data_IF_000830993962
#
_entry.id   IF_000830993962
#
_cell.length_a   1.000
_cell.length_b   1.000
_cell.length_c   1.000
_cell.angle_alpha   90.00
_cell.angle_beta   90.00
_cell.angle_gamma   90.00
#
_symmetry.space_group_name_H-M   'P 1'
#
loop_
_entity.id
_entity.type
_entity.pdbx_description
1 polymer ?
#
# COMPACT_ATOMS: atom_id res chain seq x y z
N UNK A 1 24.98 -3.75 15.15
CA UNK A 1 24.89 -4.58 13.83
C UNK A 1 23.37 -4.66 12.67
N UNK A 2 23.64 -3.21 11.67
CA UNK A 2 22.87 -3.18 10.42
C UNK A 2 22.27 -4.20 10.22
N UNK A 3 20.68 -4.44 10.26
CA UNK A 3 20.02 -5.75 9.54
C UNK A 3 19.97 -5.67 8.35
N UNK A 4 20.54 -7.28 7.52
CA UNK A 4 20.55 -6.83 6.43
C UNK A 4 19.34 -6.57 6.03
N UNK A 5 18.83 -5.42 4.64
CA UNK A 5 17.35 -5.01 3.84
C UNK A 5 17.10 -6.25 4.16
N UNK A 6 15.48 -6.36 3.99
CA UNK A 6 14.51 -7.45 3.28
C UNK A 6 13.86 -7.30 2.04
N UNK A 7 14.00 -8.42 1.75
CA UNK A 7 13.18 -8.62 0.29
C UNK A 7 11.99 -9.47 0.40
N UNK A 8 11.20 -9.15 -0.95
CA UNK A 8 9.96 -9.89 -1.37
C UNK A 8 10.07 -9.88 -3.01
N UNK A 9 9.45 -10.37 -3.65
CA UNK A 9 8.84 -10.71 -5.17
C UNK A 9 7.56 -11.42 -4.94
N UNK A 10 6.35 -10.22 -6.06
CA UNK A 10 5.29 -10.78 -5.76
C UNK A 10 4.76 -10.23 -7.67
N UNK A 11 4.09 -11.14 -8.42
CA UNK A 11 3.49 -11.39 -9.30
C UNK A 11 2.13 -10.94 -9.43
N UNK A 12 1.90 -9.89 -10.21
CA UNK A 12 0.31 -9.57 -10.31
C UNK A 12 0.08 -9.85 -12.03
N UNK A 13 -1.30 -9.91 -12.00
CA UNK A 13 -1.94 -10.22 -12.89
C UNK A 13 -1.47 -9.08 -14.24
N UNK A 14 -1.12 -9.39 -15.70
CA UNK A 14 -1.02 -8.72 -16.82
C UNK A 14 0.54 -8.98 -16.62
N UNK A 15 1.38 -10.23 -16.20
CA UNK A 15 2.76 -10.24 -16.53
C UNK A 15 3.60 -8.91 -15.52
N UNK A 16 2.90 -8.55 -15.01
CA UNK A 16 3.78 -7.40 -14.13
C UNK A 16 4.37 -8.10 -12.97
N UNK A 17 5.53 -8.18 -12.33
CA UNK A 17 6.65 -8.42 -11.34
C UNK A 17 6.99 -7.48 -10.56
N UNK A 18 6.55 -7.33 -9.77
CA UNK A 18 7.33 -7.00 -7.93
C UNK A 18 8.18 -7.25 -7.49
N UNK A 19 9.37 -6.33 -7.42
CA UNK A 19 10.37 -6.67 -6.09
C UNK A 19 10.65 -5.77 -5.27
N UNK A 20 10.58 -6.11 -3.63
CA UNK A 20 10.65 -5.06 -3.12
C UNK A 20 11.83 -5.11 -2.40
N UNK A 21 12.49 -4.32 -1.64
CA UNK A 21 13.42 -4.30 -0.70
C UNK A 21 13.31 -3.32 0.18
N UNK A 22 13.36 -3.40 1.68
CA UNK A 22 12.60 -2.27 2.75
C UNK A 22 13.73 -2.70 4.04
N UNK A 23 14.31 -1.39 4.92
CA UNK A 23 14.40 -1.97 5.90
C UNK A 23 14.31 -0.81 6.91
N UNK A 24 14.80 -0.63 8.20
CA UNK A 24 14.72 0.17 9.87
C UNK A 24 15.33 1.31 9.04
N UNK A 25 15.06 2.29 10.17
CA UNK A 25 15.54 3.97 9.45
C UNK A 25 17.02 3.48 10.03
N UNK A 26 17.10 4.82 9.05
CA UNK A 26 18.02 5.36 8.94
C UNK A 26 19.16 4.54 7.97
N UNK A 27 18.70 2.99 6.98
CA UNK A 27 19.11 2.00 6.46
C UNK A 27 19.10 2.73 4.72
N UNK A 28 18.28 3.60 4.48
CA UNK A 28 18.50 3.73 2.96
C UNK A 28 19.48 3.61 2.18
N UNK A 29 21.08 3.95 2.32
CA UNK A 29 21.78 3.20 1.57
C UNK A 29 22.07 1.44 1.27
N UNK A 30 21.51 0.85 2.07
CA UNK A 30 21.52 -0.49 2.52
C UNK A 30 20.17 -0.67 0.84
N UNK A 31 19.23 -0.05 1.51
CA UNK A 31 18.15 -0.68 0.80
C UNK A 31 18.18 -0.14 -0.84
N UNK A 32 19.08 0.88 -0.92
CA UNK A 32 18.86 1.49 -2.21
C UNK A 32 20.56 0.60 -3.40
N UNK A 33 21.34 0.17 -2.28
CA UNK A 33 22.25 -0.49 -2.72
C UNK A 33 22.62 -1.45 -3.69
N UNK A 34 21.12 -2.38 -4.14
CA UNK A 34 21.50 -3.08 -4.98
C UNK A 34 20.00 -2.58 -6.43
N UNK A 35 19.82 -1.07 -6.29
CA UNK A 35 19.05 -0.60 -7.55
C UNK A 35 19.38 -0.84 -8.71
N UNK A 36 18.50 -1.47 -9.55
CA UNK A 36 18.68 -1.89 -10.31
C UNK A 36 18.15 -0.33 -11.48
N UNK A 37 19.25 -0.68 -12.63
CA UNK A 37 19.52 0.08 -13.69
C UNK A 37 18.00 0.21 -14.50
N UNK A 38 17.96 1.33 -15.22
CA UNK A 38 16.88 1.44 -16.22
C UNK A 38 15.15 1.11 -16.10
N UNK A 39 14.25 1.88 -16.71
CA UNK A 39 13.22 2.78 -16.62
C UNK A 39 13.26 4.01 -15.68
N UNK A 40 12.37 4.37 -15.25
CA UNK A 40 12.12 5.42 -14.58
C UNK A 40 12.24 5.34 -13.18
N UNK A 41 12.78 5.79 -12.26
CA UNK A 41 12.61 6.00 -10.60
C UNK A 41 12.28 7.08 -10.18
N UNK A 42 11.05 7.24 -9.45
CA UNK A 42 10.64 7.89 -8.43
C UNK A 42 10.49 7.85 -6.79
N UNK A 43 10.96 8.66 -6.64
CA UNK A 43 10.90 8.41 -4.81
C UNK A 43 9.84 9.67 -4.40
N UNK A 44 8.74 8.92 -3.81
CA UNK A 44 7.63 9.21 -2.85
C UNK A 44 8.43 9.49 -1.54
N UNK A 45 9.19 9.26 -0.84
CA UNK A 45 9.91 9.69 0.30
C UNK A 45 9.63 10.79 1.09
N UNK A 46 9.48 11.94 0.10
CA UNK A 46 9.12 13.26 0.80
C UNK A 46 7.94 13.64 1.17
N UNK A 47 6.77 12.84 0.56
CA UNK A 47 5.15 12.52 1.09
C UNK A 47 5.56 12.02 2.00
N UNK A 48 5.96 11.51 2.83
CA UNK A 48 5.81 10.88 4.09
C UNK A 48 6.79 11.65 5.39
N UNK A 49 8.09 12.20 4.58
CA UNK A 49 9.10 12.58 5.47
C UNK A 49 9.73 13.95 4.67
N UNK A 50 10.27 14.93 5.48
CA UNK A 50 11.00 16.24 5.59
C UNK A 50 12.71 15.37 5.10
N UNK A 51 13.20 14.67 5.91
CA UNK A 51 14.55 13.64 5.64
C UNK A 51 14.04 12.11 5.10
N UNK A 52 13.41 11.81 4.28
CA UNK A 52 13.14 10.19 4.01
C UNK A 52 14.04 9.14 4.45
N UNK A 53 15.42 9.28 4.10
CA UNK A 53 16.30 8.63 4.85
C UNK A 53 17.17 8.70 5.87
N UNK A 54 16.37 9.21 6.96
CA UNK A 54 16.34 8.90 7.95
C UNK A 54 15.58 8.07 8.65
N UNK A 55 14.64 7.57 7.75
CA UNK A 55 13.18 6.80 7.64
C UNK A 55 13.34 5.32 7.74
N UNK A 56 12.51 4.66 8.01
CA UNK A 56 12.30 3.17 7.81
C UNK A 56 12.43 3.61 5.80
N UNK A 57 13.31 2.39 4.94
CA UNK A 57 12.82 3.35 3.51
C UNK A 57 12.64 1.65 2.65
N UNK A 58 11.83 1.99 2.11
CA UNK A 58 11.32 0.78 0.93
C UNK A 58 11.73 1.20 -0.64
N UNK A 59 12.16 0.12 -1.64
CA UNK A 59 12.33 0.32 -2.97
C UNK A 59 11.46 -0.87 -3.48
N UNK A 60 10.80 -0.13 -4.62
CA UNK A 60 9.28 -1.29 -5.50
C UNK A 60 10.41 -1.05 -6.36
N UNK A 61 10.62 -2.35 -7.45
CA UNK A 61 10.87 -2.38 -8.47
C UNK A 61 9.79 -3.35 -9.23
N UNK A 62 9.32 -2.75 -10.59
CA UNK A 62 7.90 -3.31 -11.18
C UNK A 62 8.77 -3.49 -12.95
N UNK A 63 8.68 -4.84 -13.07
CA UNK A 63 9.05 -5.01 -14.69
C UNK A 63 7.80 -5.73 -15.61
N UNK A 64 7.22 -4.91 -16.35
CA UNK A 64 5.87 -5.61 -17.18
C UNK A 64 6.32 -5.25 -18.86
N UNK A 65 5.23 -5.51 -19.09
CA UNK A 65 5.06 -5.79 -20.84
C UNK A 65 5.48 -4.44 -21.34
N UNK A 66 5.40 -2.97 -20.46
CA UNK A 66 5.45 -1.49 -21.16
C UNK A 66 7.06 -1.04 -20.28
N UNK A 67 7.58 -2.27 -20.27
CA UNK A 67 9.11 -2.06 -19.66
C UNK A 67 9.05 -1.94 -18.27
N UNK A 68 9.79 -1.56 -17.13
CA UNK A 68 10.28 -1.09 -15.95
C UNK A 68 10.32 -0.08 -15.47
N UNK A 69 10.18 0.25 -14.01
CA UNK A 69 10.20 1.29 -13.17
C UNK A 69 10.02 1.10 -11.94
N UNK A 70 10.36 2.17 -11.14
CA UNK A 70 11.15 1.60 -10.08
C UNK A 70 10.51 3.10 -9.02
N UNK A 71 9.81 2.80 -7.64
CA UNK A 71 9.30 3.91 -6.96
C UNK A 71 9.92 3.42 -5.46
N UNK A 72 10.29 4.76 -5.15
CA UNK A 72 10.96 4.73 -3.54
C UNK A 72 9.61 5.09 -2.32
N UNK A 73 9.58 4.80 -0.76
CA UNK A 73 8.90 5.28 -0.21
C UNK A 73 9.26 5.10 1.44
N UNK A 74 8.92 6.12 1.87
CA UNK A 74 9.33 5.73 3.37
C UNK A 74 8.41 6.05 4.43
N UNK A 75 8.82 5.06 5.87
CA UNK A 75 7.82 5.49 6.72
C UNK A 75 8.22 5.62 7.86
N UNK A 76 7.71 6.55 9.22
CA UNK A 76 7.90 6.02 10.31
C UNK A 76 7.83 5.39 11.36
N UNK A 77 7.25 4.07 10.96
CA UNK A 77 7.19 2.46 11.35
C UNK A 77 8.02 1.70 10.37
N UNK A 78 8.42 0.53 11.47
CA UNK A 78 9.23 -0.64 10.46
C UNK A 78 7.78 -1.03 10.14
N UNK A 79 7.55 -1.55 9.15
CA UNK A 79 6.41 -2.85 8.46
C UNK A 79 6.37 -3.14 6.88
N UNK A 80 6.10 -3.98 6.94
CA UNK A 80 5.95 -4.56 5.51
C UNK A 80 5.48 -4.15 4.39
N UNK A 81 6.14 -3.43 3.38
CA UNK A 81 5.16 -2.52 1.91
C UNK A 81 4.50 -3.81 1.25
N UNK A 82 3.75 -3.80 1.00
CA UNK A 82 2.42 -4.16 0.26
C UNK A 82 2.12 -3.46 -0.97
N UNK A 83 1.26 -3.97 -1.77
CA UNK A 83 0.70 -3.38 -3.09
C UNK A 83 -0.12 -4.45 -3.64
N UNK A 84 -1.58 -4.41 -4.46
CA UNK A 84 -2.50 -4.87 -4.55
C UNK A 84 -2.45 -4.39 -6.19
N UNK A 85 -2.65 -4.67 -7.35
CA UNK A 85 -3.05 -3.98 -8.66
C UNK A 85 -4.57 -3.96 -9.05
N UNK A 86 -4.65 -3.15 -8.77
CA UNK A 86 -6.71 -2.66 -9.40
C UNK A 86 -6.54 -2.73 -10.57
N UNK A 87 -7.12 -4.00 -11.32
CA UNK A 87 -6.97 -4.12 -12.72
C UNK A 87 -7.86 -3.23 -13.53
N UNK A 88 -8.74 -2.88 -13.37
CA UNK A 88 -10.00 -2.29 -13.54
C UNK A 88 -9.21 -0.44 -14.29
N UNK A 89 -8.25 -0.15 -13.01
CA UNK A 89 -8.43 1.58 -13.40
C UNK A 89 -6.45 1.33 -13.78
N UNK A 90 -6.01 0.07 -13.78
CA UNK A 90 -4.72 0.30 -14.08
C UNK A 90 -3.65 0.74 -13.60
N UNK A 91 -3.77 0.49 -12.18
CA UNK A 91 -3.56 0.90 -10.72
C UNK A 91 -2.60 -0.30 -9.88
N UNK A 92 -1.28 0.14 -10.10
CA UNK A 92 -0.78 -0.39 -8.40
C UNK A 92 -1.11 0.58 -7.58
N UNK A 93 -1.78 -0.49 -6.49
CA UNK A 93 -2.03 0.34 -5.16
C UNK A 93 -0.99 -0.50 -3.86
N UNK A 94 -0.37 1.53 -3.38
CA UNK A 94 1.11 0.66 -2.61
C UNK A 94 0.36 0.96 -1.05
N UNK A 95 0.61 0.45 -0.16
CA UNK A 95 0.86 0.89 1.12
C UNK A 95 2.30 0.59 2.08
N UNK A 96 2.67 2.07 2.42
CA UNK A 96 3.45 1.82 3.56
C UNK A 96 3.51 2.77 4.96
N UNK A 97 3.72 1.73 5.77
CA UNK A 97 3.33 2.46 7.53
C UNK A 97 1.90 3.48 7.23
N UNK A 98 2.01 4.79 7.07
CA UNK A 98 0.69 5.33 7.22
C UNK A 98 0.14 5.85 6.03
N UNK A 99 1.15 5.40 5.00
CA UNK A 99 1.18 6.10 3.31
C UNK A 99 -0.09 4.88 2.35
N UNK A 100 -0.88 5.58 1.61
CA UNK A 100 -1.32 4.55 0.67
C UNK A 100 -0.94 5.15 -0.71
N UNK A 101 -0.83 4.98 -1.45
CA UNK A 101 -0.41 5.55 -3.32
C UNK A 101 -1.14 4.43 -4.14
N UNK A 102 -1.75 4.92 -5.16
CA UNK A 102 -2.13 5.28 -6.13
C UNK A 102 -0.92 5.00 -7.40
N UNK A 103 -0.72 3.94 -8.24
CA UNK A 103 0.76 4.66 -9.10
C UNK A 103 0.09 3.95 -10.47
N UNK A 104 0.54 4.63 -10.98
CA UNK A 104 -0.06 3.98 -12.82
C UNK A 104 1.49 2.52 -12.88
N UNK A 105 0.42 1.40 -13.05
CA UNK A 105 0.83 0.52 -13.61
C UNK A 105 1.84 0.21 -14.76
N UNK A 106 1.76 1.39 -15.53
CA UNK A 106 3.09 0.67 -16.79
C UNK A 106 3.77 1.94 -16.47
N UNK A 107 4.09 2.63 -16.13
CA UNK A 107 5.34 3.66 -15.66
C UNK A 107 5.80 3.97 -14.26
N UNK A 108 4.98 3.54 -13.17
CA UNK A 108 4.80 3.88 -11.92
C UNK A 108 4.60 5.72 -11.46
N UNK A 109 4.12 6.40 -12.54
CA UNK A 109 3.35 7.55 -12.44
C UNK A 109 2.57 7.97 -11.36
N UNK A 110 2.78 8.41 -10.39
CA UNK A 110 2.06 9.16 -8.72
C UNK A 110 0.40 9.47 -9.36
N UNK A 111 -0.51 8.80 -9.21
CA UNK A 111 -1.77 9.69 -9.47
C UNK A 111 -2.41 10.10 -8.17
N UNK A 112 -2.11 9.67 -6.96
CA UNK A 112 -2.53 10.03 -5.76
C UNK A 112 -1.84 9.83 -4.86
N UNK A 113 -1.67 10.01 -3.69
CA UNK A 113 -1.56 9.47 -2.44
C UNK A 113 -2.46 10.04 -0.99
N UNK A 114 -2.38 8.73 -0.68
CA UNK A 114 -3.56 8.72 0.79
C UNK A 114 -2.97 8.87 2.00
N UNK A 115 -2.96 9.71 3.05
CA UNK A 115 -2.48 9.79 4.37
C UNK A 115 -3.53 9.40 5.32
N UNK A 116 -3.38 7.93 6.22
CA UNK A 116 -3.92 7.77 7.32
C UNK A 116 -3.57 8.44 8.28
N UNK A 117 -4.36 8.38 9.87
CA UNK A 117 -3.91 8.91 10.70
C UNK A 117 -2.72 8.06 12.12
N UNK A 118 -3.48 6.27 11.51
CA UNK A 118 -2.62 5.28 11.98
C UNK A 118 -2.39 4.25 10.94
N UNK A 119 -1.21 3.43 11.25
CA UNK A 119 -0.66 2.34 10.20
C UNK A 119 -1.64 1.64 9.55
N UNK A 120 -1.28 1.50 8.28
CA UNK A 120 -2.20 0.78 7.43
C UNK A 120 -1.77 -0.46 7.10
N UNK A 121 -2.94 -1.23 7.59
CA UNK A 121 -2.55 -2.88 7.93
C UNK A 121 -2.64 -3.44 6.07
N UNK A 122 -4.18 -3.29 5.53
CA UNK A 122 -3.87 -3.77 4.18
C UNK A 122 -4.25 -2.80 3.27
N UNK A 123 -4.18 -2.98 1.67
CA UNK A 123 -5.29 -2.64 1.22
C UNK A 123 -5.58 -3.88 -0.02
N UNK A 124 -7.01 -3.26 -0.38
CA UNK A 124 -7.42 -4.42 -0.86
C UNK A 124 -7.91 -3.74 -2.42
N UNK A 125 -8.47 -4.38 -2.89
CA UNK A 125 -8.71 -4.22 -4.99
C UNK A 125 -9.53 -5.43 -5.18
N UNK A 126 -11.18 -5.08 -5.50
CA UNK A 126 -11.90 -6.23 -6.24
C UNK A 126 -12.60 -5.72 -7.30
N UNK A 127 -12.28 -6.57 -8.76
CA UNK A 127 -13.46 -6.18 -10.01
C UNK A 127 -14.80 -5.94 -9.36
N UNK A 128 -15.45 -6.28 -8.61
CA UNK A 128 -16.54 -6.01 -8.60
C UNK A 128 -16.76 -4.14 -7.05
N UNK A 129 -15.92 -3.83 -6.97
CA UNK A 129 -15.54 -2.25 -6.50
C UNK A 129 -15.26 -1.37 -7.29
N UNK A 130 -15.69 -0.09 -7.25
CA UNK A 130 -15.43 1.06 -8.14
C UNK A 130 -14.14 1.50 -7.42
N UNK A 131 -13.65 0.90 -6.55
CA UNK A 131 -12.80 2.15 -5.44
C UNK A 131 -11.73 0.45 -4.74
N UNK A 132 -10.69 1.42 -4.05
CA UNK A 132 -10.02 0.42 -3.34
C UNK A 132 -10.43 0.63 -1.93
N UNK A 133 -10.14 -0.53 -1.02
CA UNK A 133 -10.07 -0.11 0.23
C UNK A 133 -9.18 -0.41 0.73
N UNK A 134 -8.81 1.06 1.71
CA UNK A 134 -7.39 0.90 2.64
C UNK A 134 -7.80 1.07 3.82
N UNK A 135 -7.66 0.18 4.45
CA UNK A 135 -7.73 -0.70 6.43
C UNK A 135 -6.91 0.11 6.84
N UNK A 136 -6.76 0.69 7.55
CA UNK A 136 -5.95 1.05 8.97
C UNK A 136 -6.30 0.65 10.23
N UNK A 137 -5.30 0.73 11.25
CA UNK A 137 -6.13 0.33 12.58
C UNK A 137 -7.25 0.96 13.03
N UNK A 138 -7.58 2.16 12.51
CA UNK A 138 -8.61 3.11 13.34
C UNK A 138 -9.48 3.82 12.46
N UNK A 139 -9.31 3.23 11.30
CA UNK A 139 -10.14 3.55 10.31
C UNK A 139 -10.18 2.90 8.90
N UNK A 140 -11.47 2.70 7.73
CA UNK A 140 -11.30 2.12 6.71
C UNK A 140 -11.52 3.25 5.46
N UNK A 141 -11.25 3.16 4.77
CA UNK A 141 -11.53 4.46 3.61
C UNK A 141 -11.78 2.88 2.38
N UNK A 142 -12.67 3.96 1.65
CA UNK A 142 -12.85 3.73 0.18
C UNK A 142 -12.53 5.01 -0.78
N UNK A 143 -11.22 4.45 -1.50
CA UNK A 143 -10.63 5.52 -2.65
C UNK A 143 -11.04 4.92 -3.58
N UNK A 144 -11.28 5.91 -4.57
CA UNK A 144 -11.35 6.04 -6.00
C UNK A 144 -10.74 6.12 -7.06
N UNK A 145 -10.37 5.86 -7.92
CA UNK A 145 -9.07 6.19 -9.16
C UNK A 145 -8.72 7.42 -9.21
N UNK A 146 -9.23 8.23 -8.66
CA UNK A 146 -9.00 9.66 -8.77
C UNK A 146 -8.46 10.05 -7.39
N UNK A 147 -8.41 9.12 -6.37
CA UNK A 147 -7.90 10.03 -5.06
C UNK A 147 -8.82 9.88 -3.93
N UNK A 148 -9.73 10.34 -4.53
CA UNK A 148 -11.10 10.98 -3.73
C UNK A 148 -11.80 9.64 -2.99
N UNK A 149 -11.90 10.59 -1.57
CA UNK A 149 -12.54 9.44 -0.54
C UNK A 149 -14.04 9.34 -1.03
N UNK A 150 -14.33 7.90 -1.12
CA UNK A 150 -15.70 7.56 -1.73
C UNK A 150 -16.72 7.63 -0.35
N UNK A 151 -16.06 7.00 1.04
CA UNK A 151 -16.88 6.48 2.05
C UNK A 151 -15.49 6.63 2.81
N UNK A 152 -15.81 6.71 4.47
CA UNK A 152 -15.07 6.16 5.66
C UNK A 152 -15.45 5.77 6.82
N UNK A 153 -15.13 5.34 7.82
CA UNK A 153 -15.58 4.64 8.81
C UNK A 153 -14.72 4.84 9.87
N UNK A 154 -14.48 5.37 10.82
CA UNK A 154 -14.04 5.27 12.20
C UNK A 154 -14.51 3.70 12.79
N UNK A 155 -13.43 3.61 13.71
CA UNK A 155 -13.38 2.31 14.19
C UNK A 155 -13.12 2.92 15.67
N UNK A 156 -14.45 1.82 16.85
CA UNK A 156 -14.34 2.29 17.78
C UNK A 156 -13.35 1.26 18.93
N UNK A 157 -12.77 0.85 18.12
CA UNK A 157 -12.06 -0.50 18.54
C UNK A 157 -10.59 -0.51 17.81
N UNK A 158 -9.04 -1.00 17.70
CA UNK A 158 -7.91 -1.43 17.03
C UNK A 158 -8.38 -2.87 15.97
N UNK A 159 -8.32 -2.22 15.05
CA UNK A 159 -8.45 -3.61 14.23
C UNK A 159 -6.96 -4.01 13.71
N UNK A 160 -7.24 -5.37 13.98
CA UNK A 160 -6.06 -6.35 13.80
C UNK A 160 -5.62 -6.65 12.53
N UNK A 161 -6.88 -7.23 12.08
CA UNK A 161 -7.15 -8.28 10.89
C UNK A 161 -8.37 -7.45 9.98
N UNK A 162 -7.91 -7.80 8.37
CA UNK A 162 -9.17 -7.01 7.44
C UNK A 162 -9.40 -8.00 6.27
N UNK A 163 -10.17 -8.46 5.70
CA UNK A 163 -9.67 -9.58 4.58
C UNK A 163 -11.60 -9.67 4.23
N UNK A 164 -11.72 -9.15 2.98
CA UNK A 164 -12.50 -9.37 1.94
C UNK A 164 -13.09 -10.87 1.41
N UNK A 165 -14.21 -11.26 2.28
CA UNK A 165 -14.22 -12.77 2.13
C UNK A 165 -16.28 -12.90 1.92
N UNK A 166 -16.53 -13.37 1.21
CA UNK A 166 -17.99 -13.15 0.52
C UNK A 166 -18.93 -12.38 0.10
N UNK A 167 -17.93 -11.17 -0.36
CA UNK A 167 -18.55 -10.41 -1.02
C UNK A 167 -19.05 -9.31 0.71
N UNK A 168 -18.26 -9.55 1.42
CA UNK A 168 -18.12 -8.91 2.88
C UNK A 168 -16.77 -8.30 3.24
N UNK A 169 -16.48 -7.11 3.70
CA UNK A 169 -15.51 -6.33 4.39
C UNK A 169 -15.37 -7.14 5.85
N UNK A 170 -14.48 -8.47 6.14
CA UNK A 170 -14.49 -8.70 7.49
C UNK A 170 -13.39 -8.20 8.21
N UNK A 171 -13.61 -7.52 9.05
CA UNK A 171 -12.52 -6.66 10.50
C UNK A 171 -12.74 -7.45 11.31
N UNK A 172 -11.50 -7.60 11.47
CA UNK A 172 -11.12 -8.38 12.98
C UNK A 172 -10.55 -7.54 14.04
N UNK A 173 -11.46 -7.16 15.26
CA UNK A 173 -10.28 -5.97 16.19
C UNK A 173 -10.09 -6.22 16.86
N UNK A 174 -8.69 -6.03 17.60
CA UNK A 174 -8.12 -6.26 19.20
C UNK A 174 -8.53 -7.21 20.38
N UNK A 175 -9.78 -6.56 20.50
CA UNK A 175 -10.75 -7.44 21.41
C UNK A 175 -11.60 -8.32 21.33
N UNK A 176 -11.50 -9.02 19.75
CA UNK A 176 -11.55 -10.03 19.51
C UNK A 176 -13.48 -9.69 18.43
N UNK A 177 -13.88 -8.72 18.19
CA UNK A 177 -14.87 -8.93 17.60
C UNK A 177 -14.63 -8.84 16.14
N UNK A 178 -15.77 -9.90 15.58
CA UNK A 178 -15.90 -9.42 14.32
C UNK A 178 -16.72 -8.67 13.74
N UNK A 179 -16.31 -7.42 13.14
CA UNK A 179 -17.36 -6.80 12.06
C UNK A 179 -17.21 -7.49 10.79
N UNK A 180 -18.75 -7.54 10.27
CA UNK A 180 -19.18 -7.54 8.71
C UNK A 180 -19.48 -6.48 8.07
N UNK A 181 -18.91 -5.57 7.30
CA UNK A 181 -19.40 -4.41 6.30
C UNK A 181 -19.51 -4.32 4.53
N UNK A 182 -20.56 -4.07 4.22
CA UNK A 182 -20.82 -3.80 2.69
C UNK A 182 -19.45 -3.16 2.57
N UNK A 183 -18.44 -3.46 1.32
CA UNK A 183 -17.50 -3.36 1.24
C UNK A 183 -17.83 -2.13 -0.05
N UNK A 184 -18.78 -2.16 -0.35
CA UNK A 184 -19.42 -1.04 -1.02
C UNK A 184 -19.74 0.42 -0.47
N UNK A 185 -20.24 0.44 0.63
CA UNK A 185 -21.22 1.48 1.36
C UNK A 185 -20.25 1.34 2.77
N UNK A 186 -19.69 0.75 3.37
CA UNK A 186 -19.25 1.41 4.57
C UNK A 186 -20.29 0.65 5.34
N UNK A 187 -21.29 0.32 5.05
CA UNK A 187 -22.26 0.34 6.35
C UNK A 187 -22.21 -1.50 7.05
N UNK A 188 -22.45 -1.76 7.76
CA UNK A 188 -22.75 -2.80 8.59
C UNK A 188 -23.42 -3.98 7.68
N UNK A 189 -22.87 -5.05 7.61
CA UNK A 189 -24.14 -6.36 7.18
C UNK A 189 -24.22 -7.10 8.30
N UNK A 190 -25.61 -7.20 8.73
CA UNK A 190 -26.14 -7.81 9.41
C UNK A 190 -26.33 -9.15 9.74
#
# INVERSE_FOLDING_TARGET
>A
MSAEPRDATVAYPGGLRARWRWAGSGQAAAVFALSEAGGTLIDHGPLSAEDPDARCRAELRVDGPRGAWSARFASTVHDEPAAVYWDTESLLVVKYGFHAFGLEAGDGALRWSHRSATPILVVMASPRLRHVLVQSELETFAIEADGSVAWRIAHSDVVTGAELVGGRLVLTSYSGQLNALDPATGRPTG
#
